data_IF_398032461497
#
_entry.id   IF_398032461497
#
_cell.length_a   1.000
_cell.length_b   1.000
_cell.length_c   1.000
_cell.angle_alpha   90.00
_cell.angle_beta   90.00
_cell.angle_gamma   90.00
#
_symmetry.space_group_name_H-M   'P 1'
#
loop_
_entity.id
_entity.type
_entity.pdbx_description
1 polymer ?
#
# COMPACT_ATOMS: atom_id res chain seq x y z
N UNK A 1 3.33 -16.46 13.18
CA UNK A 1 3.45 -15.35 12.63
C UNK A 1 4.60 -14.29 12.64
N UNK A 2 5.97 -13.66 11.87
CA UNK A 2 6.11 -12.92 11.63
C UNK A 2 5.61 -11.53 10.91
N UNK A 3 5.45 -10.43 11.65
CA UNK A 3 5.06 -9.03 10.93
C UNK A 3 5.86 -7.76 11.48
N UNK A 4 6.36 -6.95 10.49
CA UNK A 4 7.30 -6.17 11.57
C UNK A 4 6.39 -4.64 10.41
N UNK A 5 5.86 -3.74 10.84
CA UNK A 5 5.89 -2.50 10.68
C UNK A 5 7.02 -1.58 10.81
N UNK A 6 7.79 -1.31 9.60
CA UNK A 6 8.75 -0.34 9.36
C UNK A 6 8.64 0.81 8.77
N UNK A 7 9.20 2.21 9.83
CA UNK A 7 8.62 3.57 9.22
C UNK A 7 9.73 3.83 8.62
N UNK A 8 10.02 5.32 7.23
CA UNK A 8 10.68 6.28 6.41
C UNK A 8 10.37 7.32 7.29
N UNK A 9 11.08 7.64 8.01
CA UNK A 9 10.92 9.33 8.09
C UNK A 9 10.75 10.21 7.44
N UNK A 10 11.52 10.01 5.93
CA UNK A 10 11.41 11.25 5.11
C UNK A 10 10.52 11.31 4.19
N UNK A 11 9.51 10.14 3.64
CA UNK A 11 8.48 10.56 2.82
C UNK A 11 6.84 9.78 4.00
N UNK A 12 7.59 9.41 5.11
CA UNK A 12 6.67 9.55 6.31
C UNK A 12 5.39 7.80 5.67
N UNK A 13 6.47 6.93 5.24
CA UNK A 13 5.83 5.53 4.75
C UNK A 13 5.91 4.42 5.51
N UNK A 14 4.90 3.57 5.93
CA UNK A 14 5.17 2.02 6.56
C UNK A 14 5.59 1.13 5.54
N UNK A 15 6.81 0.64 5.55
CA UNK A 15 7.29 -0.39 4.94
C UNK A 15 6.60 -1.79 6.01
N UNK A 16 6.23 -2.84 5.14
CA UNK A 16 5.43 -4.13 5.89
C UNK A 16 6.31 -5.19 5.42
N UNK A 17 6.75 -6.32 6.19
CA UNK A 17 7.31 -7.58 6.81
C UNK A 17 6.46 -8.51 6.71
N UNK A 18 6.65 -9.32 6.21
CA UNK A 18 5.76 -10.76 6.42
C UNK A 18 6.20 -11.98 6.58
N UNK A 19 6.34 -12.43 7.06
CA UNK A 19 6.40 -14.33 7.38
C UNK A 19 6.05 -15.14 8.28
N UNK A 20 5.54 -16.28 7.45
CA UNK A 20 5.03 -17.38 8.53
C UNK A 20 5.93 -17.56 9.99
N UNK A 21 7.14 -18.10 9.49
CA UNK A 21 7.95 -18.25 10.90
C UNK A 21 9.10 -17.59 10.65
N UNK A 22 9.97 -17.60 11.54
CA UNK A 22 11.45 -17.60 11.53
C UNK A 22 12.17 -18.85 10.48
N UNK A 23 13.41 -18.21 9.70
CA UNK A 23 14.02 -19.69 8.67
C UNK A 23 12.88 -20.13 7.45
N UNK A 24 11.85 -18.93 7.39
CA UNK A 24 10.67 -18.92 6.19
C UNK A 24 11.01 -17.87 5.07
N UNK A 25 10.25 -18.13 3.72
CA UNK A 25 9.57 -17.24 2.93
C UNK A 25 9.15 -15.98 3.55
N UNK A 26 9.52 -14.79 3.27
CA UNK A 26 9.45 -13.34 3.36
C UNK A 26 8.83 -12.87 2.22
N UNK A 27 7.57 -11.65 2.27
CA UNK A 27 7.34 -10.75 1.42
C UNK A 27 7.39 -9.48 2.25
N UNK A 28 7.97 -8.29 1.34
CA UNK A 28 7.60 -6.90 1.72
C UNK A 28 6.80 -5.96 0.97
N UNK A 29 5.81 -4.98 1.38
CA UNK A 29 5.21 -4.65 0.99
C UNK A 29 4.93 -3.00 1.22
N UNK A 30 5.31 -2.80 -0.36
CA UNK A 30 5.78 -0.94 0.17
C UNK A 30 7.19 -0.29 0.26
N UNK A 31 8.26 -1.25 0.08
CA UNK A 31 9.50 -0.99 0.47
C UNK A 31 10.25 0.11 -0.10
N UNK A 32 10.72 1.49 1.03
CA UNK A 32 11.68 2.19 0.36
C UNK A 32 12.99 2.71 -0.17
N UNK A 33 13.41 2.77 -1.60
CA UNK A 33 14.82 2.56 -1.96
C UNK A 33 15.97 2.88 -0.56
N UNK A 34 16.15 3.98 -0.15
CA UNK A 34 17.13 4.88 1.06
C UNK A 34 17.42 3.29 2.26
N UNK A 35 16.07 2.53 2.06
CA UNK A 35 16.04 1.55 3.57
C UNK A 35 16.30 0.46 2.98
N UNK A 36 16.33 -0.26 1.68
CA UNK A 36 16.39 -1.44 1.47
C UNK A 36 17.70 -2.35 2.25
N UNK A 37 19.06 -1.56 2.65
CA UNK A 37 19.79 -2.24 3.27
C UNK A 37 19.89 -2.87 4.71
N UNK A 38 18.53 -1.61 5.27
CA UNK A 38 18.03 -2.11 6.87
C UNK A 38 17.63 -3.30 6.73
N UNK A 39 16.12 -3.63 5.68
CA UNK A 39 15.59 -4.52 4.58
C UNK A 39 16.39 -5.81 4.88
N UNK A 40 17.89 -5.58 4.35
CA UNK A 40 18.18 -7.15 4.28
C UNK A 40 19.14 -7.54 5.35
N UNK A 41 19.46 -6.56 6.32
CA UNK A 41 19.85 -6.69 7.10
C UNK A 41 18.61 -7.51 8.42
N UNK A 42 17.24 -6.92 8.33
CA UNK A 42 16.45 -7.03 9.11
C UNK A 42 16.40 -9.09 8.65
N UNK A 43 15.89 -9.17 7.66
CA UNK A 43 15.97 -10.54 6.30
C UNK A 43 16.58 -11.16 7.24
N UNK A 44 18.65 -11.05 7.41
CA UNK A 44 19.35 -11.76 7.49
C UNK A 44 19.18 -12.07 9.53
N UNK A 45 18.95 -10.90 10.41
CA UNK A 45 18.71 -11.48 11.18
C UNK A 45 17.39 -12.35 11.92
N UNK A 46 16.66 -12.13 11.28
CA UNK A 46 15.22 -13.33 11.04
C UNK A 46 15.49 -14.49 10.49
N UNK A 47 17.00 -14.79 10.13
CA UNK A 47 16.61 -16.09 9.00
C UNK A 47 15.64 -16.33 7.76
N UNK A 48 15.47 -15.22 7.20
CA UNK A 48 14.36 -15.16 6.11
C UNK A 48 14.72 -14.86 4.99
N UNK A 49 14.48 -16.07 3.85
CA UNK A 49 14.15 -15.45 2.59
C UNK A 49 13.48 -15.04 2.17
N UNK A 50 13.19 -13.29 1.62
CA UNK A 50 12.86 -12.56 0.45
C UNK A 50 12.58 -13.24 -1.14
N UNK A 51 10.70 -13.41 -0.85
CA UNK A 51 10.49 -14.24 -2.39
C UNK A 51 9.88 -13.27 -3.28
N UNK A 52 9.12 -12.31 -2.12
CA UNK A 52 8.05 -11.26 -2.99
C UNK A 52 8.37 -10.16 -2.38
N UNK A 53 8.26 -9.35 -3.39
CA UNK A 53 7.52 -7.55 -3.47
C UNK A 53 6.62 -7.28 -3.77
N UNK A 54 6.03 -6.35 -2.87
CA UNK A 54 4.55 -5.64 -3.56
C UNK A 54 4.79 -4.26 -2.97
N UNK A 55 3.97 -3.69 -4.83
CA UNK A 55 4.04 -2.10 -4.38
C UNK A 55 2.52 -2.06 -4.71
N UNK A 56 1.91 -1.44 -3.66
CA UNK A 56 0.15 -1.44 -3.47
C UNK A 56 -0.43 0.01 -5.12
N UNK A 57 0.80 0.91 -5.38
CA UNK A 57 0.28 1.43 -6.38
C UNK A 57 1.91 2.21 -6.77
N UNK A 58 1.72 2.93 -7.96
CA UNK A 58 3.11 3.79 -8.38
C UNK A 58 2.97 4.71 -7.03
N UNK A 59 3.95 5.00 -6.28
CA UNK A 59 4.23 5.86 -5.52
C UNK A 59 5.13 7.20 -5.94
N UNK A 60 4.30 8.60 -5.67
CA UNK A 60 4.33 9.84 -5.85
C UNK A 60 5.87 10.36 -4.98
N UNK A 61 5.56 9.77 -3.18
CA UNK A 61 6.14 10.66 -2.37
C UNK A 61 7.67 10.04 -2.07
N UNK A 62 8.14 8.54 -2.49
CA UNK A 62 9.40 7.56 -2.31
C UNK A 62 9.65 7.33 -3.98
N UNK A 63 10.91 6.88 -3.97
CA UNK A 63 11.01 5.65 -4.97
C UNK A 63 11.22 4.49 -4.32
N UNK A 64 10.63 3.57 -5.00
CA UNK A 64 10.59 2.15 -4.15
C UNK A 64 11.91 1.47 -4.56
N UNK A 65 12.31 0.13 -3.30
CA UNK A 65 13.07 -0.53 -3.36
C UNK A 65 13.23 -1.65 -4.15
N UNK A 66 11.80 -1.95 -4.99
CA UNK A 66 11.55 -3.11 -5.76
C UNK A 66 12.52 -3.78 -6.29
N UNK A 67 13.27 -3.12 -7.36
CA UNK A 67 14.18 -3.32 -8.51
C UNK A 67 15.56 -3.47 -7.70
N UNK A 68 15.99 -2.81 -6.54
CA UNK A 68 16.86 -3.11 -5.96
C UNK A 68 16.69 -4.06 -4.78
N UNK A 69 15.74 -4.71 -4.27
CA UNK A 69 15.32 -6.04 -3.54
C UNK A 69 15.31 -6.98 -4.06
N UNK A 70 14.36 -7.20 -5.87
CA UNK A 70 15.16 -8.12 -6.78
C UNK A 70 16.29 -8.52 -7.15
N UNK A 71 16.99 -7.48 -7.17
CA UNK A 71 18.90 -7.72 -7.72
C UNK A 71 19.18 -8.31 -6.76
N UNK A 72 19.23 -8.37 -5.59
CA UNK A 72 20.07 -8.43 -4.23
C UNK A 72 19.74 -10.01 -4.26
N UNK A 73 18.28 -10.16 -3.63
CA UNK A 73 17.59 -11.75 -3.38
C UNK A 73 17.02 -12.50 -4.22
N UNK A 74 16.45 -11.83 -5.68
CA UNK A 74 16.06 -12.70 -6.65
C UNK A 74 14.28 -13.09 -6.17
N UNK A 75 14.22 -12.24 -5.78
CA UNK A 75 12.63 -12.07 -5.15
C UNK A 75 11.55 -11.95 -6.47
N UNK A 76 10.40 -12.24 -6.56
CA UNK A 76 9.48 -11.74 -7.88
C UNK A 76 8.77 -9.98 -7.25
N UNK A 77 8.66 -9.39 -7.92
CA UNK A 77 8.22 -8.34 -7.90
C UNK A 77 6.45 -8.48 -8.21
N UNK A 78 5.46 -7.92 -7.52
CA UNK A 78 4.20 -7.96 -7.90
C UNK A 78 3.65 -6.44 -7.52
N UNK A 79 2.60 -6.01 -8.74
CA UNK A 79 1.67 -5.22 -8.14
C UNK A 79 -0.09 -5.43 -8.79
N UNK A 80 -0.72 -4.44 -9.09
CA UNK A 80 -1.81 -4.68 -9.67
C UNK A 80 -1.84 -4.86 -11.09
N UNK A 81 -2.93 -5.41 -11.87
CA UNK A 81 -2.90 -5.76 -13.10
C UNK A 81 -2.78 -4.43 -14.21
N UNK A 82 -3.61 -2.99 -13.32
CA UNK A 82 -3.99 -2.13 -13.43
C UNK A 82 -2.29 -0.96 -13.74
N UNK A 83 -1.55 -1.64 -13.32
CA UNK A 83 0.06 -0.71 -13.02
C UNK A 83 0.34 -0.55 -14.20
N UNK A 84 0.63 0.57 -14.83
CA UNK A 84 1.95 1.16 -16.29
C UNK A 84 2.79 0.46 -16.21
N UNK A 85 3.34 -0.42 -14.74
CA UNK A 85 4.74 -0.27 -14.47
C UNK A 85 5.51 -1.75 -15.69
N UNK A 86 5.49 -2.19 -16.86
CA UNK A 86 5.58 -3.31 -17.79
C UNK A 86 6.97 -4.08 -16.90
N UNK A 87 7.71 -3.41 -16.21
CA UNK A 87 8.90 -4.35 -15.82
C UNK A 87 8.41 -5.27 -14.46
N UNK A 88 7.28 -5.31 -13.78
CA UNK A 88 6.49 -6.13 -12.84
C UNK A 88 6.41 -7.39 -13.20
N UNK A 89 7.37 -8.34 -12.72
CA UNK A 89 6.49 -9.90 -12.99
C UNK A 89 5.79 -10.69 -12.94
N UNK A 90 5.11 -10.04 -11.98
CA UNK A 90 3.95 -10.86 -11.77
C UNK A 90 2.41 -9.70 -11.27
N UNK A 91 1.54 -9.52 -12.16
CA UNK A 91 0.64 -8.49 -12.04
C UNK A 91 -0.88 -9.18 -11.80
N UNK A 92 -1.51 -9.06 -10.58
CA UNK A 92 -1.93 -9.69 -9.68
C UNK A 92 -3.59 -8.92 -10.17
N UNK A 93 -4.80 -9.58 -10.39
CA UNK A 93 -6.45 -8.95 -10.69
C UNK A 93 -6.95 -8.95 -9.25
N UNK A 94 -7.98 -8.40 -9.72
CA UNK A 94 -8.91 -8.40 -8.59
C UNK A 94 -9.35 -9.50 -8.12
N UNK A 95 -9.59 -9.71 -6.72
CA UNK A 95 -10.08 -11.19 -5.97
C UNK A 95 -8.73 -12.32 -5.88
N UNK A 96 -7.53 -12.16 -6.90
CA UNK A 96 -6.82 -13.12 -7.05
C UNK A 96 -5.93 -12.58 -5.88
N UNK A 97 -5.26 -14.57 -5.48
CA UNK A 97 -4.29 -14.78 -4.23
C UNK A 97 -2.82 -14.67 -4.69
N UNK A 98 -2.31 -13.94 -3.92
CA UNK A 98 -0.70 -14.30 -3.56
C UNK A 98 -0.49 -15.23 -2.54
N UNK A 99 -0.29 -16.51 -2.89
CA UNK A 99 0.49 -17.61 -1.57
C UNK A 99 2.16 -17.02 -0.94
N UNK A 100 1.94 -16.81 -0.26
CA UNK A 100 3.23 -17.23 0.84
C UNK A 100 3.36 -17.95 1.70
N UNK A 101 3.92 -19.41 1.07
CA UNK A 101 3.68 -20.72 1.90
C UNK A 101 2.39 -20.98 2.41
N UNK A 102 2.04 -20.65 3.71
CA UNK A 102 0.74 -21.10 4.19
C UNK A 102 -0.55 -20.44 4.40
N UNK A 103 0.39 -18.90 4.06
CA UNK A 103 -0.46 -17.06 4.12
C UNK A 103 -1.13 -17.34 2.26
N UNK A 104 -1.90 -16.42 2.70
CA UNK A 104 -2.76 -16.27 1.64
C UNK A 104 -3.22 -15.03 1.83
N UNK A 105 -2.88 -13.72 0.59
CA UNK A 105 -3.06 -12.42 0.50
C UNK A 105 -3.82 -12.51 -0.72
N UNK A 106 -5.04 -11.82 0.00
CA UNK A 106 -5.89 -10.87 -1.68
C UNK A 106 -5.60 -9.90 -1.77
N UNK A 107 -5.30 -10.25 -3.32
CA UNK A 107 -5.52 -8.58 -4.03
C UNK A 107 -7.20 -7.82 -4.21
N UNK A 108 -7.18 -6.30 -3.93
CA UNK A 108 -8.14 -6.00 -4.13
C UNK A 108 -7.89 -4.51 -4.81
N UNK A 109 -8.48 -4.74 -6.07
CA UNK A 109 -8.33 -3.24 -6.92
C UNK A 109 -9.46 -2.18 -6.03
N UNK A 110 -8.81 -0.98 -6.00
CA UNK A 110 -9.06 -0.21 -4.85
C UNK A 110 -8.88 1.68 -5.52
N UNK A 111 -8.93 1.49 -6.80
CA UNK A 111 -8.57 2.95 -7.52
C UNK A 111 -9.82 4.04 -6.73
N UNK A 112 -8.82 5.23 -7.05
CA UNK A 112 -9.35 6.66 -6.70
C UNK A 112 -8.04 7.42 -6.00
N UNK A 113 -7.26 6.89 -5.39
CA UNK A 113 -5.88 7.81 -4.65
C UNK A 113 -4.99 7.83 -6.29
N UNK A 114 -4.52 6.50 -6.82
CA UNK A 114 -4.62 6.92 -8.22
C UNK A 114 -5.36 5.76 -8.97
N UNK A 115 -5.07 5.37 -10.33
CA UNK A 115 -5.73 4.43 -10.99
C UNK A 115 -5.25 3.31 -11.25
N UNK A 116 -4.56 2.80 -10.63
CA UNK A 116 -3.60 1.78 -10.19
C UNK A 116 -3.23 1.04 -9.08
N UNK A 117 -4.42 2.03 -7.92
CA UNK A 117 -4.05 1.38 -6.75
C UNK A 117 -5.05 -0.21 -5.78
N UNK A 118 -3.80 -0.60 -5.82
CA UNK A 118 -4.85 -2.22 -4.63
C UNK A 118 -4.45 -2.08 -3.39
N UNK A 119 -5.69 -2.62 -2.47
CA UNK A 119 -5.27 -3.20 -1.37
C UNK A 119 -5.32 -4.11 -1.50
N UNK A 120 -4.46 -4.98 -0.05
CA UNK A 120 -3.82 -6.14 -0.12
C UNK A 120 -4.53 -6.67 1.52
N UNK A 121 -5.70 -8.15 1.37
CA UNK A 121 -5.87 -8.05 2.83
C UNK A 121 -5.32 -9.80 3.15
N UNK A 122 -4.74 -9.72 4.50
CA UNK A 122 -4.23 -11.42 4.33
C UNK A 122 -4.53 -11.43 6.04
N UNK A 123 -5.94 -12.04 5.98
CA UNK A 123 -6.57 -12.59 7.21
C UNK A 123 -7.68 -11.54 7.65
N UNK A 124 -7.28 -10.93 8.80
CA UNK A 124 -7.58 -9.64 9.26
C UNK A 124 -6.78 -8.54 9.35
N UNK A 125 -6.14 -8.53 8.48
CA UNK A 125 -4.65 -7.51 8.04
C UNK A 125 -5.27 -6.71 6.71
N UNK A 126 -5.71 -5.74 6.62
CA UNK A 126 -5.94 -4.83 5.50
C UNK A 126 -4.29 -3.81 5.01
N UNK A 127 -3.73 -4.15 4.29
CA UNK A 127 -2.59 -3.52 3.75
C UNK A 127 -3.16 -2.00 2.63
N UNK A 128 -3.82 -1.11 3.33
CA UNK A 128 -4.64 -0.14 2.52
C UNK A 128 -3.52 0.41 1.45
N UNK A 129 -2.44 0.23 1.16
CA UNK A 129 -1.97 1.54 0.78
C UNK A 129 -2.47 2.76 0.55
N UNK A 130 -2.59 3.73 -0.23
CA UNK A 130 -3.05 5.13 0.38
C UNK A 130 -4.77 5.01 0.06
N UNK A 131 -5.38 4.07 -0.10
CA UNK A 131 -6.79 4.09 -0.56
C UNK A 131 -7.35 4.76 0.78
N UNK A 132 -7.23 4.48 2.03
CA UNK A 132 -7.51 4.40 3.08
C UNK A 132 -6.81 4.53 4.16
N UNK A 133 -6.90 5.64 4.72
CA UNK A 133 -5.14 5.95 5.60
C UNK A 133 -6.01 6.31 7.34
N UNK A 134 -5.39 6.52 8.01
CA UNK A 134 -5.96 6.44 10.11
C UNK A 134 -6.29 7.93 9.60
N UNK A 135 -7.73 7.75 9.80
CA UNK A 135 -8.37 8.99 10.10
C UNK A 135 -7.93 9.70 8.67
N UNK A 136 -8.45 9.50 7.33
CA UNK A 136 -7.95 10.22 6.72
C UNK A 136 -8.45 9.00 5.53
N UNK A 137 -7.87 9.59 4.55
CA UNK A 137 -8.08 9.04 2.80
C UNK A 137 -6.89 9.22 1.54
N UNK A 138 -6.40 8.38 1.07
CA UNK A 138 -5.04 9.30 -0.34
C UNK A 138 -6.47 10.37 -1.02
N UNK A 139 -5.04 11.76 -1.45
CA UNK A 139 -5.97 12.39 -2.25
C UNK A 139 -5.97 11.83 -3.77
N UNK A 140 -6.76 12.27 -4.20
CA UNK A 140 -7.37 12.32 -5.36
C UNK A 140 -7.34 13.14 -7.38
N UNK A 141 -6.31 13.56 -6.98
CA UNK A 141 -6.07 15.11 -7.83
C UNK A 141 -4.82 15.08 -8.49
N UNK A 142 -4.10 13.50 -8.62
CA UNK A 142 -2.94 13.18 -9.58
C UNK A 142 -3.06 11.85 -9.61
N UNK A 143 -1.87 11.45 -10.67
CA UNK A 143 -1.56 10.22 -10.94
C UNK A 143 -3.14 9.42 -12.02
N UNK A 144 -3.85 9.96 -12.53
CA UNK A 144 -5.46 9.69 -12.84
C UNK A 144 -6.46 9.09 -11.98
N UNK A 145 -6.21 9.76 -10.54
CA UNK A 145 -6.94 9.67 -9.35
C UNK A 145 -8.32 10.21 -9.83
N UNK A 146 -9.36 9.86 -9.01
CA UNK A 146 -10.55 9.91 -9.29
C UNK A 146 -11.43 9.83 -7.95
N UNK A 147 -12.11 10.61 -7.32
CA UNK A 147 -13.20 10.71 -6.33
C UNK A 147 -14.42 10.02 -5.74
N UNK A 148 -14.84 9.71 -7.33
CA UNK A 148 -15.48 8.45 -7.22
C UNK A 148 -14.85 7.17 -7.37
N UNK A 149 -14.46 6.98 -7.64
CA UNK A 149 -13.67 5.81 -7.74
C UNK A 149 -13.02 5.36 -6.37
N UNK A 150 -12.18 6.60 -5.55
CA UNK A 150 -12.18 6.58 -4.33
C UNK A 150 -13.14 6.51 -3.25
N UNK A 151 -14.18 7.07 -4.09
CA UNK A 151 -15.81 6.70 -2.78
C UNK A 151 -16.09 5.07 -3.23
N UNK A 152 -16.43 4.77 -3.94
CA UNK A 152 -16.45 3.20 -4.65
C UNK A 152 -15.58 1.94 -3.75
N UNK A 153 -14.40 2.51 -4.01
CA UNK A 153 -13.17 1.22 -3.32
C UNK A 153 -13.20 1.54 -1.61
N UNK A 154 -13.72 2.61 -0.86
CA UNK A 154 -13.87 2.52 0.41
C UNK A 154 -15.00 2.28 0.89
N UNK A 155 -16.46 2.36 0.49
CA UNK A 155 -17.24 2.17 0.87
C UNK A 155 -17.94 1.39 0.51
N UNK A 156 -17.87 1.05 -0.89
CA UNK A 156 -18.57 -0.19 -1.50
C UNK A 156 -17.95 -1.58 -0.81
N UNK A 157 -16.23 -1.63 -1.05
CA UNK A 157 -15.04 -2.70 -0.89
C UNK A 157 -14.46 -2.27 0.57
N UNK A 158 -13.74 -1.32 0.95
CA UNK A 158 -12.99 -1.97 2.02
C UNK A 158 -13.82 -1.64 3.06
N UNK A 159 -15.19 -0.95 3.71
CA UNK A 159 -16.00 -0.95 4.92
C UNK A 159 -16.74 -1.86 4.76
N UNK A 160 -16.81 -2.76 4.04
CA UNK A 160 -17.71 -4.13 3.69
C UNK A 160 -16.92 -5.41 4.50
N UNK A 161 -15.60 -4.88 4.76
CA UNK A 161 -14.93 -5.53 5.61
C UNK A 161 -15.41 -5.79 7.19
N UNK A 162 -15.05 -6.73 8.19
CA UNK A 162 -15.71 -6.61 9.46
C UNK A 162 -14.84 -5.52 10.44
N UNK A 163 -15.39 -5.08 11.19
CA UNK A 163 -15.23 -3.71 12.07
C UNK A 163 -13.75 -4.34 12.64
N UNK A 164 -13.29 -5.66 12.84
CA UNK A 164 -12.11 -5.72 13.49
C UNK A 164 -10.73 -5.84 12.48
N UNK A 165 -11.39 -5.87 11.49
CA UNK A 165 -10.21 -6.10 10.38
C UNK A 165 -9.28 -4.96 11.20
N UNK A 166 -7.83 -4.71 11.16
CA UNK A 166 -6.94 -4.09 11.17
C UNK A 166 -6.51 -3.26 9.94
N UNK A 167 -6.16 -1.95 10.00
CA UNK A 167 -5.93 -0.91 9.06
C UNK A 167 -4.54 -0.93 8.99
N UNK A 168 -3.74 -0.98 8.51
CA UNK A 168 -2.75 -0.47 7.80
C UNK A 168 -2.09 -0.28 6.49
N UNK A 169 -2.05 1.32 6.60
CA UNK A 169 -2.06 2.07 5.50
C UNK A 169 -0.49 2.18 5.25
N UNK A 170 -0.48 2.81 3.96
CA UNK A 170 1.61 3.25 3.45
C UNK A 170 1.97 4.42 4.08
N UNK A 171 0.41 5.68 4.70
CA UNK A 171 1.16 6.74 5.10
C UNK A 171 0.77 6.75 6.77
N UNK A 172 1.46 7.25 7.51
CA UNK A 172 0.61 8.26 8.81
C UNK A 172 1.57 9.29 8.79
N UNK A 173 1.37 10.62 9.11
CA UNK A 173 1.83 11.82 9.26
C UNK A 173 1.18 12.45 10.91
N UNK A 174 1.26 11.05 11.94
CA UNK A 174 0.95 11.87 13.19
C UNK A 174 1.07 10.59 14.09
N UNK A 175 1.63 10.17 13.76
CA UNK A 175 2.51 9.20 14.60
C UNK A 175 1.61 7.53 15.08
N UNK A 176 0.30 7.58 13.92
CA UNK A 176 -0.52 6.30 14.55
C UNK A 176 -0.21 5.14 13.56
N UNK A 177 0.08 3.88 14.26
CA UNK A 177 0.43 2.94 13.81
C UNK A 177 -0.08 2.07 12.90
N UNK A 178 -1.90 1.76 13.48
CA UNK A 178 -2.40 1.02 13.37
C UNK A 178 -4.25 1.68 13.44
N UNK A 179 -4.85 1.23 12.62
CA UNK A 179 -6.29 1.43 12.97
C UNK A 179 -7.37 0.19 12.68
N UNK A 180 -8.54 0.20 12.90
CA UNK A 180 -9.56 -0.74 12.30
C UNK A 180 -10.69 -0.46 11.52
N UNK A 181 -10.95 -1.09 10.65
CA UNK A 181 -12.18 -0.87 9.48
C UNK A 181 -13.47 -0.03 10.57
N UNK A 182 -14.00 -0.59 11.49
CA UNK A 182 -15.10 -0.55 12.21
C UNK A 182 -14.70 1.32 13.25
N UNK A 183 -13.28 1.51 13.43
CA UNK A 183 -12.98 2.58 13.97
C UNK A 183 -13.01 4.02 12.89
N UNK A 184 -12.30 3.40 11.99
CA UNK A 184 -12.43 4.59 10.60
C UNK A 184 -13.99 5.07 10.63
N UNK A 185 -14.83 3.64 10.22
CA UNK A 185 -16.45 4.21 9.79
C UNK A 185 -16.77 5.07 11.15
N UNK A 186 -16.37 5.33 12.21
CA UNK A 186 -16.99 6.22 13.40
C UNK A 186 -16.27 7.42 13.39
N UNK A 187 -15.04 7.24 13.37
CA UNK A 187 -13.89 8.76 13.36
C UNK A 187 -13.71 9.46 12.53
N UNK A 188 -13.07 8.46 11.04
CA UNK A 188 -12.60 9.00 10.16
C UNK A 188 -13.40 10.41 9.45
N UNK A 189 -12.51 11.40 9.45
CA UNK A 189 -13.63 13.06 9.15
C UNK A 189 -14.52 12.52 7.48
N UNK A 190 -13.48 12.00 7.06
CA UNK A 190 -13.45 12.03 5.34
C UNK A 190 -14.39 11.22 5.04
N UNK A 191 -14.97 10.13 5.71
CA UNK A 191 -15.96 9.31 5.99
C UNK A 191 -17.39 9.40 6.71
N UNK A 192 -16.99 10.49 7.38
CA UNK A 192 -19.26 11.47 7.81
C UNK A 192 -19.50 11.93 6.55
N UNK A 193 -19.48 11.52 5.42
CA UNK A 193 -20.63 11.45 4.27
C UNK A 193 -21.50 10.73 4.10
N UNK A 194 -22.73 11.02 3.43
CA UNK A 194 -24.16 10.38 3.12
C UNK A 194 -24.21 10.28 1.39
N UNK A 195 -23.89 10.67 0.89
CA UNK A 195 -23.18 10.92 -0.73
C UNK A 195 -22.23 10.70 -1.55
N UNK A 196 -21.90 10.49 -2.77
CA UNK A 196 -21.05 10.28 -2.85
C UNK A 196 -20.60 11.67 -3.64
N UNK A 197 -21.75 12.00 -3.56
CA UNK A 197 -21.32 13.69 -4.48
C UNK A 197 -20.99 14.72 -3.16
N UNK A 198 -21.23 14.60 -2.07
CA UNK A 198 -20.70 15.02 -0.59
C UNK A 198 -19.24 14.66 -0.44
N UNK A 199 -19.03 13.30 -0.47
CA UNK A 199 -17.09 12.76 -0.67
C UNK A 199 -16.66 13.64 -1.94
N UNK A 200 -16.72 13.55 -3.02
CA UNK A 200 -16.51 14.36 -4.29
C UNK A 200 -16.10 15.78 -3.67
N UNK A 201 -17.22 16.64 -3.40
CA UNK A 201 -16.69 17.98 -2.69
C UNK A 201 -16.16 18.12 -2.26
N UNK A 202 -16.12 17.15 -0.73
CA UNK A 202 -15.38 16.87 0.08
C UNK A 202 -13.77 17.21 -0.55
N UNK A 203 -13.62 15.97 -1.24
CA UNK A 203 -12.31 16.00 -1.62
C UNK A 203 -11.46 16.94 -2.93
N UNK A 204 -12.42 17.73 -3.33
CA UNK A 204 -12.18 18.85 -4.70
C UNK A 204 -12.32 19.67 -3.74
N UNK A 205 -12.61 20.02 -1.84
CA UNK A 205 -11.99 21.17 -1.59
C UNK A 205 -10.51 21.20 0.18
N UNK A 206 -10.12 19.81 -0.64
CA UNK A 206 -8.76 19.52 -0.41
C UNK A 206 -7.78 20.40 -0.14
N UNK A 207 -7.10 21.29 0.04
CA UNK A 207 -5.81 22.42 0.06
C UNK A 207 -4.55 21.40 0.41
N UNK A 208 -4.41 20.57 -0.50
CA UNK A 208 -2.88 19.53 0.03
C UNK A 208 -1.87 20.30 -1.03
N UNK A 209 -0.71 20.46 -0.13
CA UNK A 209 0.21 20.75 -1.30
C UNK A 209 0.94 19.50 -2.44
N UNK A 210 1.31 19.85 -3.12
CA UNK A 210 1.75 18.92 -4.08
C UNK A 210 3.24 18.44 -3.36
N UNK A 211 3.32 16.85 -3.74
CA UNK A 211 4.27 16.05 -3.22
C UNK A 211 6.05 16.64 -4.16
N UNK A 212 6.98 16.76 -3.52
CA UNK A 212 8.09 17.45 -3.98
C UNK A 212 8.70 17.10 -5.06
N UNK A 213 8.63 15.82 -5.29
CA UNK A 213 9.35 14.85 -6.41
C UNK A 213 8.77 13.97 -7.09
N UNK A 214 7.28 14.28 -7.13
CA UNK A 214 6.11 13.65 -7.93
C UNK A 214 6.66 13.08 -9.20
N UNK A 215 6.93 14.18 -9.97
CA UNK A 215 7.46 13.69 -11.16
C UNK A 215 8.31 13.20 -11.63
N UNK A 216 9.57 12.91 -10.76
CA UNK A 216 10.73 11.98 -10.41
C UNK A 216 10.72 10.54 -10.00
N UNK A 217 9.69 10.62 -8.90
CA UNK A 217 9.42 9.41 -8.17
C UNK A 217 8.86 8.63 -9.00
N UNK A 218 7.45 9.26 -9.83
CA UNK A 218 6.49 8.58 -10.37
C UNK A 218 7.35 7.89 -12.16
N UNK A 219 8.21 8.79 -12.36
CA UNK A 219 9.14 8.44 -13.33
C UNK A 219 9.95 6.98 -13.12
N UNK A 220 10.88 7.19 -11.69
CA UNK A 220 11.44 6.19 -11.67
C UNK A 220 10.40 4.98 -10.79
N UNK A 221 9.36 5.06 -10.49
CA UNK A 221 8.55 3.75 -10.04
C UNK A 221 7.86 3.49 -11.29
N UNK A 222 7.64 3.46 -12.16
CA UNK A 222 6.88 3.04 -13.59
C UNK A 222 8.57 2.13 -13.71
N UNK A 223 9.60 2.00 -13.89
CA UNK A 223 10.72 1.27 -13.54
C UNK A 223 10.96 0.47 -12.32
N UNK A 224 10.21 0.46 -11.14
CA UNK A 224 10.44 -0.16 -10.69
C UNK A 224 11.12 0.20 -9.31
N UNK A 225 11.51 1.77 -9.99
CA UNK A 225 12.91 2.26 -8.79
C UNK A 225 14.20 2.44 -9.30
N UNK A 226 14.38 1.54 -10.42
CA UNK A 226 15.50 1.45 -11.39
C UNK A 226 16.13 2.52 -11.88
#
# INVERSE_FOLDING_TARGET
MIFKQLFDQKSSTYTYLIASSKGREALIIDPVIENVSDYIILLKELDLRLVKVIDTHIHADHVTGASKLKDITKCSTIMGDHTPADAVEIKVKDDEYINLENLKIKAMYTPGHTSDSYSFLMDNYLFSGDTLLINGTGRTDFQNGDSKDAYNSIFNKLLKLPDETFLYPAHDYKGEKVSTIGKEKKQNPRLQVSSVDEYVELMNNLKLKKPTEIDFNVAKNINLGA
#
